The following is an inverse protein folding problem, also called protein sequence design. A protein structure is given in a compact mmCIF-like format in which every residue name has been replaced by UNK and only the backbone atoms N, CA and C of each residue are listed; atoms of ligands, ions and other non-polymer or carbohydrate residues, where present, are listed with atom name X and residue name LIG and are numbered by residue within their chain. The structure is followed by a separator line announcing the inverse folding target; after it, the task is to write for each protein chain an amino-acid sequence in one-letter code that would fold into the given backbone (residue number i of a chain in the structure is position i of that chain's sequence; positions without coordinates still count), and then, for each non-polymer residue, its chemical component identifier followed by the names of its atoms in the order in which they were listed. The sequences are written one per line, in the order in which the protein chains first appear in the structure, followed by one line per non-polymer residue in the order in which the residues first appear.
data_IF_326865339111
#
_entry.id   IF_326865339111
#
_cell.length_a   1.000
_cell.length_b   1.000
_cell.length_c   1.000
_cell.angle_alpha   90.00
_cell.angle_beta   90.00
_cell.angle_gamma   90.00
#
_symmetry.space_group_name_H-M   'P 1'
#
loop_
_entity.id
_entity.type
_entity.pdbx_description
1 polymer ?
#
# COMPACT_ATOMS: atom_id res chain seq x y z
N UNK A 1 17.10 -20.12 19.28
CA UNK A 1 16.60 -20.53 17.94
C UNK A 1 15.03 -19.82 17.20
N UNK A 2 15.11 -18.19 17.44
CA UNK A 2 14.42 -17.38 16.97
C UNK A 2 15.45 -16.54 16.00
N UNK A 3 16.79 -16.67 15.87
CA UNK A 3 17.82 -15.81 15.21
C UNK A 3 17.69 -16.52 13.65
N UNK A 4 17.06 -18.15 13.49
CA UNK A 4 17.49 -18.58 11.84
C UNK A 4 16.26 -18.34 11.28
N UNK A 5 15.84 -17.20 11.29
CA UNK A 5 15.01 -16.78 10.04
C UNK A 5 15.07 -15.10 10.36
N UNK A 6 16.06 -14.87 9.92
CA UNK A 6 15.77 -13.21 9.81
C UNK A 6 15.88 -12.77 8.50
N UNK A 7 15.49 -13.47 7.32
CA UNK A 7 14.75 -13.59 6.08
C UNK A 7 13.23 -13.20 6.40
N UNK A 8 12.60 -13.86 7.29
CA UNK A 8 11.28 -13.93 7.46
C UNK A 8 10.95 -13.11 8.16
N UNK A 9 11.81 -12.53 9.27
CA UNK A 9 11.40 -11.82 10.36
C UNK A 9 11.89 -10.11 9.49
N UNK A 10 12.37 -9.99 8.62
CA UNK A 10 12.45 -8.50 7.95
C UNK A 10 11.83 -8.38 6.36
N UNK A 11 11.31 -9.73 5.55
CA UNK A 11 10.44 -9.67 4.95
C UNK A 11 8.81 -9.48 5.24
N UNK A 12 8.39 -10.31 6.51
CA UNK A 12 6.64 -10.54 6.54
C UNK A 12 6.76 -10.28 7.64
N UNK A 13 7.64 -9.15 8.70
CA UNK A 13 7.17 -8.41 9.74
C UNK A 13 5.96 -7.47 9.09
N UNK A 14 4.84 -6.92 9.79
CA UNK A 14 3.89 -5.80 9.82
C UNK A 14 4.98 -4.47 9.22
N UNK A 15 5.77 -4.16 9.63
CA UNK A 15 6.73 -2.86 9.56
C UNK A 15 7.20 -2.82 7.80
N UNK A 16 7.61 -3.93 8.08
CA UNK A 16 8.41 -3.94 6.59
C UNK A 16 7.53 -4.29 5.82
N UNK A 17 6.36 -5.18 5.58
CA UNK A 17 5.06 -5.03 4.50
C UNK A 17 4.76 -3.43 4.35
N UNK A 18 4.32 -2.74 5.26
CA UNK A 18 3.87 -1.36 5.51
C UNK A 18 4.88 -0.29 4.64
N UNK A 19 6.50 -0.23 5.08
CA UNK A 19 7.43 0.23 3.98
C UNK A 19 7.08 -0.13 2.80
N UNK A 20 7.25 -1.67 2.17
CA UNK A 20 7.21 -1.78 0.88
C UNK A 20 5.97 -1.72 0.01
N UNK A 21 5.00 -1.35 0.83
CA UNK A 21 3.43 -0.68 0.37
C UNK A 21 3.87 0.79 0.24
N UNK A 22 4.22 1.46 0.97
CA UNK A 22 4.67 3.04 0.82
C UNK A 22 5.46 2.73 -0.78
N UNK A 23 6.29 2.16 -0.40
CA UNK A 23 7.53 2.99 -1.58
C UNK A 23 6.57 2.34 -3.03
N UNK A 24 6.03 1.39 -3.13
CA UNK A 24 5.23 0.71 -4.33
C UNK A 24 4.06 2.06 -4.93
N UNK A 25 3.41 2.03 -3.77
CA UNK A 25 2.52 3.50 -4.26
C UNK A 25 3.29 4.42 -4.90
N UNK A 26 4.19 5.16 -4.47
CA UNK A 26 5.18 6.17 -4.96
C UNK A 26 5.14 6.26 -6.04
N UNK A 27 5.93 4.74 -6.36
CA UNK A 27 6.44 3.95 -7.96
C UNK A 27 5.57 4.12 -8.44
N UNK A 28 3.78 3.68 -8.18
CA UNK A 28 2.45 3.74 -9.10
C UNK A 28 2.14 4.77 -9.63
N UNK A 29 2.32 5.92 -8.54
CA UNK A 29 2.17 6.99 -8.57
C UNK A 29 2.75 7.84 -9.94
N UNK A 30 4.50 7.34 -9.29
CA UNK A 30 4.91 8.03 -10.46
C UNK A 30 4.80 7.16 -12.29
N UNK A 31 4.54 6.43 -12.02
CA UNK A 31 3.74 5.49 -13.45
C UNK A 31 2.58 6.12 -14.32
N UNK A 32 2.06 6.24 -13.33
CA UNK A 32 0.58 7.03 -13.77
C UNK A 32 0.63 8.56 -14.01
N UNK A 33 1.92 8.81 -13.58
CA UNK A 33 1.91 10.17 -13.76
C UNK A 33 2.65 10.44 -15.54
N UNK A 34 4.30 9.04 -15.65
CA UNK A 34 4.65 9.40 -16.51
C UNK A 34 3.97 8.64 -17.65
N UNK A 35 3.17 7.78 -17.81
CA UNK A 35 1.86 7.71 -18.20
C UNK A 35 1.09 8.64 -19.21
N UNK A 36 0.45 9.42 -17.95
CA UNK A 36 -0.26 10.53 -18.73
C UNK A 36 0.52 11.51 -19.19
N UNK A 37 1.95 11.67 -19.43
CA UNK A 37 2.63 12.88 -20.17
C UNK A 37 3.28 12.28 -21.51
N UNK A 38 2.98 11.02 -21.58
CA UNK A 38 3.86 10.08 -22.26
C UNK A 38 3.43 10.43 -23.96
N UNK A 39 3.76 10.70 -25.17
CA UNK A 39 3.05 10.81 -26.24
C UNK A 39 2.77 9.75 -27.02
N UNK A 40 3.90 8.14 -26.74
CA UNK A 40 3.59 7.07 -27.64
C UNK A 40 3.61 5.75 -26.48
N UNK A 41 3.95 6.20 -25.26
CA UNK A 41 4.16 4.90 -23.89
C UNK A 41 2.68 4.79 -23.62
N UNK A 42 2.46 5.83 -23.28
CA UNK A 42 0.64 5.85 -22.49
C UNK A 42 0.44 5.12 -21.72
N UNK A 43 -0.61 3.65 -22.86
CA UNK A 43 -0.88 2.59 -22.36
C UNK A 43 -0.04 1.70 -21.33
N UNK A 44 1.38 1.49 -21.75
CA UNK A 44 2.13 0.88 -21.04
C UNK A 44 2.50 1.17 -19.64
N UNK A 45 3.08 2.12 -19.87
CA UNK A 45 3.27 3.16 -18.79
C UNK A 45 2.24 2.81 -17.29
N UNK A 46 0.89 3.48 -18.10
CA UNK A 46 -0.60 3.67 -17.16
C UNK A 46 -0.64 1.89 -16.48
N UNK A 47 -0.34 1.26 -17.07
CA UNK A 47 -0.57 -0.62 -16.93
C UNK A 47 0.60 -0.86 -15.88
N UNK A 48 1.46 -0.55 -15.95
CA UNK A 48 2.86 -0.93 -15.20
C UNK A 48 2.61 -0.36 -13.72
N UNK A 49 1.78 1.30 -13.42
CA UNK A 49 1.38 1.79 -12.53
C UNK A 49 0.17 0.79 -12.05
N UNK A 50 -0.83 0.53 -12.86
CA UNK A 50 -2.00 -0.28 -12.13
C UNK A 50 -1.18 -1.46 -11.23
N UNK A 51 -0.34 -2.27 -12.37
CA UNK A 51 0.29 -3.00 -11.81
C UNK A 51 1.19 -3.12 -10.52
N UNK A 52 2.21 -2.30 -10.42
CA UNK A 52 2.24 -1.51 -9.18
C UNK A 52 1.37 -1.39 -7.75
N UNK A 53 0.77 -0.53 -8.14
CA UNK A 53 -0.38 -0.34 -7.15
C UNK A 53 -1.38 -1.91 -6.86
N UNK A 54 -1.44 -2.90 -7.67
CA UNK A 54 -1.96 -4.17 -7.18
C UNK A 54 -1.16 -4.62 -6.49
N UNK A 55 0.44 -4.59 -6.54
CA UNK A 55 1.17 -5.16 -6.02
C UNK A 55 1.52 -4.45 -4.51
N UNK A 56 1.40 -3.55 -4.57
CA UNK A 56 1.16 -2.11 -3.31
C UNK A 56 -0.03 -2.87 -2.46
N UNK A 57 -1.11 -2.89 -3.11
CA UNK A 57 -2.68 -3.20 -1.92
C UNK A 57 -2.31 -4.54 -1.02
N UNK A 58 -1.40 -5.82 -2.22
CA UNK A 58 -1.33 -6.85 -1.45
C UNK A 58 -0.31 -6.97 -0.09
N UNK A 59 0.92 -5.63 -0.32
CA UNK A 59 1.69 -5.78 0.53
C UNK A 59 0.90 -5.24 1.65
N UNK A 60 -0.18 -4.25 1.53
CA UNK A 60 -0.65 -3.59 2.84
C UNK A 60 -1.97 -4.93 3.47
N UNK A 61 -2.10 -5.22 2.61
CA UNK A 61 -3.38 -6.55 3.11
C UNK A 61 -2.19 -7.59 3.91
N UNK A 62 -0.97 -8.08 3.39
CA UNK A 62 -0.18 -8.59 4.14
C UNK A 62 0.21 -7.98 5.65
N UNK A 63 0.65 -6.78 5.73
CA UNK A 63 1.13 -5.98 6.40
C UNK A 63 0.21 -6.10 7.73
N UNK A 64 -1.72 -5.52 7.08
CA UNK A 64 -2.68 -5.57 7.74
C UNK A 64 -2.74 -7.13 8.85
N UNK A 65 -2.82 -8.10 8.13
CA UNK A 65 -3.06 -9.26 8.87
C UNK A 65 -2.19 -10.03 9.70
N UNK A 66 -0.75 -9.01 9.23
CA UNK A 66 0.12 -9.92 10.40
C UNK A 66 0.41 -9.15 11.20
N UNK A 67 -0.30 -7.96 11.34
CA UNK A 67 -0.15 -6.47 12.31
C UNK A 67 -1.71 -7.69 13.37
N UNK A 68 -2.25 -7.79 12.95
CA UNK A 68 -3.73 -8.34 13.58
C UNK A 68 -3.24 -9.47 14.35
N UNK A 69 -2.48 -10.35 13.38
CA UNK A 69 -1.82 -11.80 14.41
C UNK A 69 -1.18 -11.55 15.25
N UNK A 70 -0.19 -10.25 15.30
CA UNK A 70 0.65 -9.89 16.04
C UNK A 70 0.35 -9.62 17.03
N UNK A 71 -0.92 -8.57 17.27
CA UNK A 71 -1.30 -8.08 18.28
C UNK A 71 -2.18 -9.35 19.10
N UNK A 72 -2.83 -10.49 18.69
CA UNK A 72 -3.15 -11.91 19.21
C UNK A 72 -1.91 -12.28 20.07
N UNK A 73 -0.64 -12.18 19.94
CA UNK A 73 0.39 -12.72 20.15
C UNK A 73 0.56 -12.04 21.55
N UNK A 74 0.51 -11.23 21.72
CA UNK A 74 1.07 -10.00 22.67
C UNK A 74 -0.35 -10.27 23.71
N UNK A 75 -1.30 -10.59 23.65
CA UNK A 75 -2.15 -11.29 24.98
C UNK A 75 -3.78 -11.30 24.10
N UNK A 76 -4.88 -12.29 24.91
CA UNK A 76 -6.08 -12.25 24.48
C UNK A 76 -6.79 -10.70 24.09
N UNK A 77 -6.82 -10.34 25.56
CA UNK A 77 -7.37 -8.98 26.07
C UNK A 77 -6.60 -7.84 25.34
N UNK A 78 -5.28 -7.88 24.18
CA UNK A 78 -4.80 -6.90 23.85
C UNK A 78 -5.01 -7.11 22.47
N UNK A 79 -5.32 -7.70 21.79
CA UNK A 79 -5.50 -8.33 20.34
C UNK A 79 -6.67 -7.70 19.85
N UNK A 80 -6.81 -6.89 18.85
CA UNK A 80 -7.88 -5.97 18.26
C UNK A 80 -7.23 -6.47 16.20
N UNK A 81 -8.24 -5.59 16.06
CA UNK A 81 -8.08 -5.27 14.52
C UNK A 81 -7.69 -4.39 14.02
N UNK A 82 -6.79 -4.38 12.83
CA UNK A 82 -5.98 -3.29 12.66
C UNK A 82 -6.70 -2.32 12.25
N UNK A 83 -7.02 -1.28 12.93
CA UNK A 83 -7.92 0.15 12.50
C UNK A 83 -8.33 0.86 14.23
N UNK A 84 -7.34 0.44 15.09
CA UNK A 84 -7.23 0.79 16.52
C UNK A 84 -6.49 2.36 17.41
N UNK A 85 -5.84 2.71 15.57
CA UNK A 85 -5.25 3.59 16.02
C UNK A 85 -4.94 4.38 14.93
N UNK A 86 -4.60 5.78 14.66
CA UNK A 86 -4.40 6.40 13.47
C UNK A 86 -3.50 5.96 12.22
N UNK A 87 -2.33 5.54 12.63
CA UNK A 87 -1.81 4.83 11.90
C UNK A 87 -2.63 3.90 11.14
N UNK A 88 -2.93 2.88 11.55
CA UNK A 88 -3.54 1.39 11.28
C UNK A 88 -4.46 2.01 10.15
N UNK A 89 -5.46 3.23 10.57
CA UNK A 89 -6.47 4.04 10.10
C UNK A 89 -6.24 4.10 8.28
N UNK A 90 -4.93 5.16 8.65
CA UNK A 90 -4.21 5.27 7.54
C UNK A 90 -3.66 4.19 6.40
N UNK A 91 -3.12 3.20 7.02
CA UNK A 91 -2.77 1.89 6.42
C UNK A 91 -4.49 1.47 5.39
N UNK A 92 -5.00 1.49 6.16
CA UNK A 92 -6.32 1.06 5.83
C UNK A 92 -6.97 2.13 4.91
N UNK A 93 -7.44 3.07 4.68
CA UNK A 93 -7.30 3.73 3.71
C UNK A 93 -6.52 4.07 2.74
N UNK A 94 -5.17 4.15 3.04
CA UNK A 94 -4.32 3.87 1.59
C UNK A 94 -4.85 2.91 0.78
N UNK A 95 -4.39 1.01 1.19
CA UNK A 95 -5.08 0.38 0.37
C UNK A 95 -6.61 0.24 -0.55
N UNK A 96 -7.58 0.86 0.37
CA UNK A 96 -8.75 0.59 0.33
C UNK A 96 -9.40 1.57 -0.81
N UNK A 97 -8.46 2.64 -0.65
CA UNK A 97 -8.93 3.71 -1.97
C UNK A 97 -7.84 3.70 -3.08
N UNK A 98 -7.23 2.99 -3.00
CA UNK A 98 -6.57 2.22 -4.44
C UNK A 98 -7.38 1.43 -5.03
N UNK A 99 -7.88 -0.30 -3.68
CA UNK A 99 -8.38 -0.91 -4.25
C UNK A 99 -9.76 -0.70 -5.18
N UNK A 100 -10.68 0.53 -4.55
CA UNK A 100 -11.58 1.29 -5.22
C UNK A 100 -10.91 1.86 -6.84
N UNK A 101 -10.10 2.36 -6.68
CA UNK A 101 -9.52 3.12 -7.45
C UNK A 101 -9.10 1.86 -8.81
N UNK A 102 -8.26 0.96 -8.54
CA UNK A 102 -7.91 -0.28 -9.65
C UNK A 102 -9.49 -0.82 -10.23
N UNK A 103 -10.40 -1.18 -9.23
CA UNK A 103 -11.92 -1.75 -9.65
C UNK A 103 -12.17 -0.52 -10.93
N UNK A 104 -12.55 0.36 -10.30
CA UNK A 104 -13.23 1.37 -11.16
C UNK A 104 -12.56 0.97 -12.55
N UNK A 105 -11.11 1.56 -12.71
CA UNK A 105 -10.35 1.48 -13.87
C UNK A 105 -10.22 0.13 -14.62
N UNK A 106 -10.47 -0.78 -14.14
CA UNK A 106 -11.04 -2.09 -14.76
C UNK A 106 -12.30 -1.91 -15.25
N UNK A 107 -13.58 -1.68 -14.60
CA UNK A 107 -14.92 -1.44 -14.55
C UNK A 107 -14.86 -0.56 -15.88
N UNK A 108 -14.38 0.69 -15.99
CA UNK A 108 -14.87 1.36 -17.37
C UNK A 108 -13.37 1.43 -18.02
N UNK A 109 -13.09 0.51 -18.38
CA UNK A 109 -11.65 -0.06 -19.01
C UNK A 109 -10.97 1.70 -19.42
N UNK A 110 -10.52 2.35 -18.14
CA UNK A 110 -10.07 3.80 -18.36
C UNK A 110 -9.02 3.99 -17.30
N UNK A 111 -7.64 4.04 -17.81
CA UNK A 111 -6.45 4.97 -16.60
C UNK A 111 -6.93 6.17 -16.40
N UNK A 112 -7.35 7.12 -17.08
CA UNK A 112 -6.92 8.76 -16.95
C UNK A 112 -7.18 9.57 -15.47
N UNK A 113 -7.86 8.38 -14.08
CA UNK A 113 -8.01 9.21 -13.38
C UNK A 113 -6.41 8.70 -12.12
N UNK A 114 -6.04 7.55 -12.51
CA UNK A 114 -4.61 6.86 -11.70
C UNK A 114 -3.79 8.07 -11.36
N UNK A 115 -3.43 8.66 -11.92
CA UNK A 115 -2.41 9.81 -12.07
C UNK A 115 -3.17 11.21 -10.97
N UNK A 116 -4.41 11.25 -10.78
CA UNK A 116 -5.06 11.69 -9.70
C UNK A 116 -5.27 10.90 -8.32
N UNK A 117 -5.91 9.64 -8.75
CA UNK A 117 -5.97 9.03 -7.25
C UNK A 117 -4.73 9.20 -6.39
N UNK A 118 -3.74 7.99 -7.21
CA UNK A 118 -2.65 8.20 -6.61
C UNK A 118 -1.71 9.08 -5.83
N UNK A 119 -2.21 10.60 -6.45
CA UNK A 119 -1.47 11.69 -5.41
C UNK A 119 -2.25 11.89 -3.81
N UNK A 120 -4.04 11.28 -3.85
CA UNK A 120 -4.31 10.76 -2.82
C UNK A 120 -3.66 10.57 -1.64
N UNK A 121 -3.52 8.87 -2.71
CA UNK A 121 -2.64 7.54 -1.84
C UNK A 121 -1.19 8.45 -1.19
N UNK A 122 -1.03 9.17 -2.04
CA UNK A 122 1.21 8.80 -2.20
C UNK A 122 0.79 10.00 -0.57
N UNK A 123 -0.33 11.24 -0.87
CA UNK A 123 -0.15 11.85 0.27
C UNK A 123 -0.57 11.24 1.76
N UNK A 124 -1.52 10.77 1.48
CA UNK A 124 -1.66 9.37 2.92
C UNK A 124 -0.76 8.66 3.31
N UNK A 125 -0.02 8.05 2.46
CA UNK A 125 1.36 7.66 3.08
C UNK A 125 2.45 8.66 3.32
N UNK A 126 2.59 9.31 2.64
CA UNK A 126 3.48 10.56 3.17
C UNK A 126 2.85 11.03 3.99
N UNK A 127 1.96 11.13 5.16
CA UNK A 127 1.27 11.67 6.45
C UNK A 127 1.66 10.32 7.04
N UNK A 128 1.78 8.80 6.89
CA UNK A 128 2.00 7.84 7.31
C UNK A 128 3.12 7.80 7.97
N UNK A 129 3.76 8.01 6.73
CA UNK A 129 5.66 8.12 7.36
C UNK A 129 6.07 8.90 8.25
N UNK A 130 5.76 10.37 8.12
CA UNK A 130 5.79 11.64 8.70
C UNK A 130 5.59 10.95 10.24
N UNK A 131 3.78 10.89 10.55
CA UNK A 131 3.16 10.10 11.25
C UNK A 131 4.08 9.16 12.51
N UNK A 132 5.05 8.08 11.52
CA UNK A 132 6.06 6.62 12.28
C UNK A 132 7.71 7.67 12.96
N UNK A 133 7.37 8.39 12.52
CA UNK A 133 8.87 9.41 12.79
C UNK A 133 8.65 10.32 14.07
N UNK A 134 7.98 11.01 14.08
CA UNK A 134 7.06 11.96 15.19
C UNK A 134 6.90 11.23 16.13
#
# INVERSE_FOLDING_TARGET
RADTVFGLKYFLSSQSAILWMSMLFFISTVFYWLGMFARGERGTLSLLGSRIAWVAIAMALIGTLVRWYESYLIGPDIGHIPVSNLYEVFVLFCWMTAAFYLYYEEQYATRALGGFAMLVVSAAVGFLLWYTVV
#
